data_IF_680104093649
#
_entry.id   IF_680104093649
#
_cell.length_a   1.000
_cell.length_b   1.000
_cell.length_c   1.000
_cell.angle_alpha   90.00
_cell.angle_beta   90.00
_cell.angle_gamma   90.00
#
_symmetry.space_group_name_H-M   'P 1'
#
loop_
_entity.id
_entity.type
_entity.pdbx_description
1 polymer ?
#
# COMPACT_ATOMS: atom_id res chain seq x y z
N UNK A 1 -3.70 -24.53 -20.39
CA UNK A 1 -3.00 -24.95 -21.21
C UNK A 1 -1.17 -25.26 -21.26
N UNK A 2 -0.77 -24.24 -20.27
CA UNK A 2 0.43 -24.60 -19.64
C UNK A 2 0.88 -25.45 -19.01
N UNK A 3 0.41 -26.23 -18.34
CA UNK A 3 0.62 -27.17 -17.30
C UNK A 3 0.38 -28.08 -18.00
N UNK A 4 0.17 -28.58 -19.14
CA UNK A 4 -0.05 -29.63 -20.01
C UNK A 4 1.34 -29.51 -20.92
N UNK A 5 1.14 -28.27 -21.10
CA UNK A 5 2.89 -28.34 -22.05
C UNK A 5 3.91 -28.88 -21.45
N UNK A 6 4.05 -28.54 -20.30
CA UNK A 6 5.31 -28.44 -19.36
C UNK A 6 5.48 -30.39 -18.31
N UNK A 7 3.99 -30.65 -18.24
CA UNK A 7 4.21 -32.12 -17.24
C UNK A 7 3.35 -32.91 -18.41
N UNK A 8 3.20 -32.99 -19.73
CA UNK A 8 2.44 -34.05 -20.66
C UNK A 8 2.86 -35.94 -19.97
N UNK A 9 4.06 -36.03 -19.93
CA UNK A 9 5.01 -37.20 -20.05
C UNK A 9 4.44 -38.26 -19.03
N UNK A 10 3.63 -37.62 -17.71
CA UNK A 10 3.25 -37.93 -16.67
C UNK A 10 1.73 -37.67 -16.06
N UNK A 11 1.44 -37.12 -16.74
CA UNK A 11 -0.15 -36.73 -16.73
C UNK A 11 -0.74 -35.27 -15.79
N UNK A 12 -1.54 -34.99 -15.77
CA UNK A 12 -1.65 -33.16 -14.89
C UNK A 12 -2.50 -33.66 -14.05
N UNK A 13 -2.49 -33.55 -13.05
CA UNK A 13 -3.61 -33.02 -11.76
C UNK A 13 -3.87 -31.73 -11.20
N UNK A 14 -4.74 -31.60 -11.28
CA UNK A 14 -5.36 -29.85 -11.47
C UNK A 14 -6.16 -30.39 -9.92
N UNK A 15 -5.97 -29.06 -8.76
CA UNK A 15 -6.62 -28.89 -7.76
C UNK A 15 -7.41 -27.58 -7.94
N UNK A 16 -8.22 -27.18 -6.81
CA UNK A 16 -9.21 -26.30 -6.55
C UNK A 16 -8.48 -25.32 -7.17
N UNK A 17 -8.64 -23.89 -7.52
CA UNK A 17 -8.05 -23.27 -7.65
C UNK A 17 -8.28 -21.80 -6.10
N UNK A 18 -6.88 -21.08 -5.90
CA UNK A 18 -7.23 -20.10 -4.98
C UNK A 18 -7.29 -19.29 -5.58
N UNK A 19 -8.26 -17.98 -5.08
CA UNK A 19 -8.42 -16.59 -5.50
C UNK A 19 -6.89 -15.83 -5.16
N UNK A 20 -6.25 -15.42 -6.26
CA UNK A 20 -5.06 -14.51 -6.10
C UNK A 20 -5.61 -12.79 -6.18
N UNK A 21 -5.49 -12.29 -5.28
CA UNK A 21 -5.68 -10.97 -5.18
C UNK A 21 -5.02 -9.91 -4.83
N UNK A 22 -4.83 -8.70 -5.68
CA UNK A 22 -4.05 -7.34 -5.14
C UNK A 22 -4.82 -6.80 -4.29
N UNK A 23 -4.63 -7.26 -2.38
CA UNK A 23 -5.25 -6.87 -1.67
C UNK A 23 -4.22 -6.10 -0.33
N UNK A 24 -4.19 -4.96 -0.78
CA UNK A 24 -2.99 -3.87 -0.06
C UNK A 24 -4.00 -3.37 1.08
N UNK A 25 -3.31 -3.54 2.22
CA UNK A 25 -4.04 -3.13 3.40
C UNK A 25 -4.09 -1.59 3.46
N UNK A 26 -3.19 -0.67 2.87
CA UNK A 26 -3.28 0.57 3.41
C UNK A 26 -4.66 1.59 2.97
N UNK A 27 -4.89 2.10 3.77
CA UNK A 27 -5.98 3.41 3.89
C UNK A 27 -5.53 4.97 4.39
N UNK A 28 -6.29 5.78 3.92
CA UNK A 28 -6.24 7.33 4.28
C UNK A 28 -5.72 7.29 6.08
N UNK A 29 -6.36 6.58 6.63
CA UNK A 29 -6.89 6.33 8.30
C UNK A 29 -5.34 5.91 8.71
N UNK A 30 -5.32 4.71 7.99
CA UNK A 30 -3.83 4.31 8.81
C UNK A 30 -2.20 4.96 8.44
N UNK A 31 -1.98 5.65 7.19
CA UNK A 31 -1.19 6.40 6.70
C UNK A 31 -1.31 8.10 7.74
N UNK A 32 -2.91 8.27 8.02
CA UNK A 32 -3.25 9.24 8.60
C UNK A 32 -2.18 8.98 10.77
N UNK A 33 -2.50 7.99 10.61
CA UNK A 33 -2.07 7.31 12.02
C UNK A 33 -0.42 7.04 12.41
N UNK A 34 0.46 6.76 11.16
CA UNK A 34 1.39 6.72 11.06
C UNK A 34 2.00 8.26 11.43
N UNK A 35 1.76 9.24 10.54
CA UNK A 35 1.84 10.49 10.51
C UNK A 35 1.44 10.86 11.24
N UNK A 36 0.84 10.92 12.21
CA UNK A 36 0.49 11.23 14.10
C UNK A 36 1.25 10.86 15.22
N UNK A 37 1.74 10.22 14.34
CA UNK A 37 3.14 9.30 15.33
C UNK A 37 4.58 10.45 15.36
N UNK A 38 4.53 11.16 14.32
CA UNK A 38 5.73 12.10 14.43
C UNK A 38 5.76 13.64 14.81
N UNK A 39 6.91 13.49 14.99
CA UNK A 39 7.24 14.94 16.17
C UNK A 39 6.43 15.94 15.25
N UNK A 40 6.11 17.59 15.63
CA UNK A 40 6.48 18.55 14.73
C UNK A 40 7.13 18.94 14.12
N UNK A 41 7.83 18.55 13.72
CA UNK A 41 9.28 18.57 13.16
C UNK A 41 9.50 18.11 12.31
N UNK A 42 9.36 16.51 11.91
CA UNK A 42 9.09 15.51 11.11
C UNK A 42 7.53 15.90 10.23
N UNK A 43 6.69 16.50 10.74
CA UNK A 43 5.93 16.98 9.95
C UNK A 43 5.81 18.10 9.03
N UNK A 44 6.60 19.30 9.82
CA UNK A 44 7.17 20.29 8.74
C UNK A 44 7.99 19.65 7.71
N UNK A 45 9.13 18.99 8.00
CA UNK A 45 10.07 18.45 7.63
C UNK A 45 9.57 17.79 6.18
N UNK A 46 8.07 17.17 6.40
CA UNK A 46 7.08 16.23 5.16
C UNK A 46 6.72 17.51 3.99
N UNK A 47 6.25 18.38 4.09
CA UNK A 47 5.22 19.60 3.37
C UNK A 47 6.31 20.07 2.22
N UNK A 48 5.71 19.21 1.06
CA UNK A 48 6.92 19.91 -0.01
C UNK A 48 4.77 20.50 -0.73
N UNK A 49 5.32 21.43 -1.33
CA UNK A 49 4.19 22.15 -1.82
C UNK A 49 2.91 22.47 -0.84
N UNK A 50 3.06 23.21 -0.39
CA UNK A 50 2.13 23.25 1.09
C UNK A 50 1.34 21.35 1.28
N UNK A 51 1.64 20.63 1.22
CA UNK A 51 0.53 19.55 1.41
C UNK A 51 1.98 18.25 1.93
N UNK A 52 1.61 17.56 2.79
CA UNK A 52 2.19 16.23 2.88
C UNK A 52 1.90 14.85 2.10
N UNK A 53 2.48 14.78 0.91
CA UNK A 53 2.20 12.91 0.18
C UNK A 53 2.77 12.04 0.81
N UNK A 54 2.13 10.74 0.83
CA UNK A 54 2.27 9.77 0.78
C UNK A 54 2.18 8.76 -0.17
N UNK A 55 3.20 7.87 -0.64
CA UNK A 55 3.27 6.83 -1.91
C UNK A 55 3.41 4.95 -0.08
N UNK A 56 2.16 4.24 -1.21
CA UNK A 56 2.44 3.26 -0.24
C UNK A 56 3.35 2.21 -1.10
N UNK A 57 4.51 2.03 -0.54
CA UNK A 57 5.39 0.93 -1.08
C UNK A 57 4.76 -0.17 -1.35
N UNK A 58 3.50 -0.95 -1.02
CA UNK A 58 3.52 -1.76 -1.18
C UNK A 58 2.65 -2.12 -2.86
N UNK A 59 1.24 -1.07 -3.06
CA UNK A 59 0.39 -0.60 -3.88
C UNK A 59 0.66 0.45 -5.12
N UNK A 60 1.83 1.48 -4.44
CA UNK A 60 1.65 2.38 -5.31
C UNK A 60 0.68 3.57 -5.25
N UNK A 61 -0.27 3.30 -3.78
CA UNK A 61 -1.31 4.38 -3.96
C UNK A 61 -0.84 5.16 -3.30
N UNK A 62 -1.41 6.76 -4.01
CA UNK A 62 -0.59 7.87 -3.20
C UNK A 62 -2.21 8.86 -2.17
N UNK A 63 -1.83 9.55 -0.92
CA UNK A 63 -2.14 10.22 -0.37
C UNK A 63 -1.70 11.47 0.16
N UNK A 64 -2.62 12.67 -0.10
CA UNK A 64 -2.14 13.64 0.30
C UNK A 64 -3.37 14.10 1.93
N UNK A 65 -2.55 15.11 2.76
CA UNK A 65 -2.61 15.63 3.45
C UNK A 65 -2.44 17.07 4.05
N UNK A 66 -3.35 17.79 4.05
CA UNK A 66 -3.12 19.28 4.38
C UNK A 66 -2.29 19.20 6.27
N UNK A 67 -1.18 19.93 6.22
CA UNK A 67 -0.50 20.28 7.29
C UNK A 67 -1.30 20.62 8.81
N UNK A 68 -2.54 20.99 8.70
CA UNK A 68 -3.38 21.39 10.02
C UNK A 68 -4.42 20.10 10.05
N UNK A 69 -4.06 19.10 9.65
CA UNK A 69 -4.66 17.56 10.42
C UNK A 69 -3.71 17.09 11.09
N UNK A 70 -2.52 17.99 11.19
CA UNK A 70 -1.34 17.44 12.50
C UNK A 70 -1.33 18.15 13.67
N UNK A 71 -1.73 19.77 13.24
CA UNK A 71 -1.16 20.89 14.28
C UNK A 71 -1.58 20.46 15.46
N UNK A 72 -0.95 20.36 16.59
CA UNK A 72 -1.36 19.76 17.84
C UNK A 72 -1.40 21.42 18.48
N UNK A 73 -2.64 21.66 19.10
CA UNK A 73 -2.71 22.41 19.69
C UNK A 73 -1.88 22.97 20.69
#
# INVERSE_FOLDING_TARGET
RLLFRLFHERGVRVFAPTKVLDDCTCSRERIKEVLSNFSATEIEESIEDGRIEVTCEFCSEHYAFAPEEFEKG
#
